data_IF_327939534949
#
_entry.id   IF_327939534949
#
_cell.length_a   1.000
_cell.length_b   1.000
_cell.length_c   1.000
_cell.angle_alpha   90.00
_cell.angle_beta   90.00
_cell.angle_gamma   90.00
#
_symmetry.space_group_name_H-M   'P 1'
#
loop_
_entity.id
_entity.type
_entity.pdbx_description
1 polymer ?
#
# COMPACT_ATOMS: atom_id res chain seq x y z
N UNK A 1 -8.57 1.56 0.69
CA UNK A 1 -7.09 1.43 0.52
C UNK A 1 -6.11 2.31 -0.37
N UNK A 2 -5.40 2.87 -0.25
CA UNK A 2 -4.57 3.93 -1.11
C UNK A 2 -3.72 3.37 -2.00
N UNK A 3 -3.78 4.01 -3.37
CA UNK A 3 -3.00 3.57 -4.08
C UNK A 3 -1.57 4.48 -4.14
N UNK A 4 -0.21 4.28 -4.47
CA UNK A 4 0.78 4.43 -4.38
C UNK A 4 1.92 4.37 -5.74
N UNK A 5 2.01 5.10 -6.37
CA UNK A 5 3.41 5.02 -7.41
C UNK A 5 4.20 6.07 -7.05
N UNK A 6 5.64 5.81 -7.18
CA UNK A 6 7.07 6.39 -7.60
C UNK A 6 7.61 6.25 -8.99
N UNK A 7 8.10 6.86 -9.64
CA UNK A 7 9.12 6.61 -10.81
C UNK A 7 10.27 7.43 -10.62
N UNK A 8 10.97 6.89 -11.50
CA UNK A 8 12.40 7.56 -12.22
C UNK A 8 13.19 6.91 -13.03
N UNK A 9 13.40 7.47 -13.82
CA UNK A 9 14.03 7.21 -15.26
C UNK A 9 13.75 8.58 -15.93
N UNK A 10 13.93 7.74 -17.98
CA UNK A 10 14.11 8.49 -18.98
C UNK A 10 12.77 9.26 -19.54
N UNK A 11 11.33 8.72 -18.81
CA UNK A 11 10.25 9.21 -19.43
C UNK A 11 9.73 10.52 -18.57
N UNK A 12 8.87 11.05 -19.20
CA UNK A 12 8.44 12.48 -18.70
C UNK A 12 7.23 11.57 -17.37
N UNK A 13 7.58 11.91 -16.17
CA UNK A 13 7.47 11.08 -14.79
C UNK A 13 6.26 10.93 -14.96
N UNK A 14 5.28 12.35 -15.70
CA UNK A 14 3.78 12.67 -14.75
C UNK A 14 3.42 11.25 -15.87
N UNK A 15 3.81 10.61 -17.15
CA UNK A 15 2.89 9.63 -17.65
C UNK A 15 3.24 8.09 -16.64
N UNK A 16 4.13 7.66 -16.53
CA UNK A 16 4.11 6.23 -15.68
C UNK A 16 3.45 6.63 -14.44
N UNK A 17 3.33 7.94 -13.79
CA UNK A 17 2.53 8.36 -12.51
C UNK A 17 1.30 7.81 -12.79
N UNK A 18 0.75 8.83 -13.51
CA UNK A 18 -0.92 9.04 -14.17
C UNK A 18 -1.75 7.12 -14.69
N UNK A 19 -0.34 6.48 -14.84
CA UNK A 19 -0.65 4.75 -15.27
C UNK A 19 -1.11 4.35 -14.59
N UNK A 20 -0.30 4.43 -13.79
CA UNK A 20 -0.15 3.35 -12.48
C UNK A 20 -1.02 3.55 -11.41
N UNK A 21 -0.99 5.35 -11.46
CA UNK A 21 -2.39 5.87 -10.40
C UNK A 21 -3.48 5.00 -10.59
N UNK A 22 -4.11 5.11 -12.45
CA UNK A 22 -5.19 4.79 -12.72
C UNK A 22 -5.68 3.43 -12.51
N UNK A 23 -4.57 2.06 -12.91
CA UNK A 23 -4.82 1.01 -12.51
C UNK A 23 -4.67 1.30 -10.97
N UNK A 24 -4.48 1.97 -9.96
CA UNK A 24 -4.96 1.63 -8.77
C UNK A 24 -5.76 2.55 -8.15
N UNK A 25 -6.79 3.03 -8.53
CA UNK A 25 -7.60 4.27 -8.71
C UNK A 25 -8.78 3.45 -8.13
N UNK A 26 -9.18 1.76 -8.45
CA UNK A 26 -9.86 1.27 -7.28
C UNK A 26 -9.59 1.02 -5.92
N UNK A 27 -8.35 0.92 -6.05
CA UNK A 27 -8.03 1.55 -4.00
C UNK A 27 -8.53 2.53 -3.12
N UNK A 28 -8.35 4.08 -4.23
CA UNK A 28 -8.81 5.19 -3.67
C UNK A 28 -9.30 6.13 -4.33
N UNK A 29 -10.39 6.62 -4.73
CA UNK A 29 -11.32 7.69 -5.60
C UNK A 29 -11.31 8.95 -4.81
N UNK A 30 -11.21 9.44 -3.65
CA UNK A 30 -11.84 10.39 -2.51
C UNK A 30 -10.64 11.99 -3.26
N UNK A 31 -9.59 11.82 -3.28
CA UNK A 31 -8.48 12.36 -3.50
C UNK A 31 -7.39 11.61 -4.68
N UNK A 32 -6.97 12.18 -5.53
CA UNK A 32 -5.49 12.68 -5.73
C UNK A 32 -4.30 13.35 -6.47
N UNK A 33 -3.73 13.38 -6.30
CA UNK A 33 -2.02 14.13 -6.63
C UNK A 33 -0.92 13.54 -6.80
N UNK A 34 0.17 14.00 -7.26
CA UNK A 34 1.31 14.37 -7.69
C UNK A 34 2.36 15.18 -7.02
N UNK A 35 3.66 14.74 -7.00
CA UNK A 35 5.00 15.39 -6.56
C UNK A 35 6.15 15.36 -8.14
N UNK A 36 6.40 16.24 -8.82
CA UNK A 36 7.37 15.89 -9.53
C UNK A 36 8.46 17.25 -9.17
N UNK A 37 9.79 16.11 -9.55
CA UNK A 37 10.81 16.29 -9.08
C UNK A 37 11.75 17.91 -10.08
N UNK A 38 11.66 18.69 -10.04
CA UNK A 38 12.44 19.66 -10.09
C UNK A 38 13.59 20.31 -9.68
N UNK A 39 14.81 20.68 -9.86
CA UNK A 39 16.33 21.17 -9.47
C UNK A 39 15.65 22.28 -8.69
N UNK A 40 15.96 22.25 -7.63
CA UNK A 40 15.62 23.27 -6.14
C UNK A 40 14.00 23.41 -5.81
N UNK A 41 13.20 22.79 -6.56
CA UNK A 41 11.93 22.75 -6.04
C UNK A 41 11.06 21.36 -6.59
N UNK A 42 9.51 21.67 -6.15
CA UNK A 42 9.04 20.56 -6.10
C UNK A 42 8.00 21.39 -7.26
N UNK A 43 7.27 20.10 -8.41
CA UNK A 43 6.03 20.99 -8.76
C UNK A 43 5.07 19.86 -7.55
N UNK A 44 3.91 20.33 -7.32
CA UNK A 44 2.66 19.57 -7.10
C UNK A 44 1.65 20.22 -7.45
N UNK A 45 0.64 19.04 -8.00
CA UNK A 45 -0.76 19.13 -8.37
C UNK A 45 -1.55 18.12 -7.35
N UNK A 46 -2.87 18.26 -6.86
CA UNK A 46 -3.83 18.01 -5.83
C UNK A 46 -4.99 17.63 -5.80
N UNK A 47 -6.10 16.89 -6.07
CA UNK A 47 -7.32 17.36 -6.63
C UNK A 47 -8.10 16.42 -5.84
N UNK A 48 -9.33 16.99 -4.91
CA UNK A 48 -10.47 16.32 -4.15
C UNK A 48 -11.08 15.45 -5.51
N UNK A 49 -11.48 14.20 -5.11
CA UNK A 49 -12.32 13.83 -6.51
C UNK A 49 -11.65 12.31 -6.86
N UNK A 50 -12.15 11.98 -7.88
CA UNK A 50 -11.45 11.47 -8.96
C UNK A 50 -10.36 11.55 -9.26
N UNK A 51 -9.41 10.71 -9.85
CA UNK A 51 -8.15 10.75 -10.83
C UNK A 51 -8.08 11.82 -12.02
N UNK A 52 -9.45 11.67 -12.90
CA UNK A 52 -9.93 12.35 -13.62
C UNK A 52 -10.02 13.73 -13.03
N UNK A 53 -10.04 14.26 -11.88
CA UNK A 53 -10.16 15.83 -11.71
C UNK A 53 -8.76 16.52 -11.77
N UNK A 54 -8.02 15.55 -11.22
CA UNK A 54 -6.01 15.76 -11.26
C UNK A 54 -5.79 15.68 -13.01
N UNK A 55 -6.32 14.81 -13.34
CA UNK A 55 -5.70 14.77 -14.98
C UNK A 55 -5.98 16.04 -15.52
N UNK A 56 -7.97 16.29 -15.25
CA UNK A 56 -8.22 18.04 -16.29
C UNK A 56 -7.44 19.02 -15.50
N UNK A 57 -6.57 19.17 -14.55
CA UNK A 57 -6.33 20.24 -13.79
C UNK A 57 -4.27 20.26 -13.95
N UNK A 58 -3.86 18.96 -15.07
CA UNK A 58 -2.45 19.09 -15.53
C UNK A 58 -2.78 19.77 -16.68
N UNK A 59 -2.04 20.75 -17.37
CA UNK A 59 -2.17 21.51 -18.67
C UNK A 59 -0.78 21.33 -18.86
N UNK A 60 -0.70 22.02 -19.93
CA UNK A 60 -0.12 21.94 -21.26
C UNK A 60 1.79 22.48 -20.65
N UNK A 61 1.45 23.12 -19.33
CA UNK A 61 2.68 23.72 -18.33
C UNK A 61 3.38 22.88 -17.47
N UNK A 62 3.17 21.75 -17.62
CA UNK A 62 3.55 20.61 -17.12
C UNK A 62 4.88 20.40 -17.47
N UNK A 63 6.16 20.15 -15.84
CA UNK A 63 7.49 20.21 -16.22
C UNK A 63 7.89 18.93 -16.46
N UNK A 64 8.69 19.01 -17.94
CA UNK A 64 9.58 17.63 -18.09
C UNK A 64 10.49 17.06 -17.71
N UNK A 65 10.41 16.43 -16.76
CA UNK A 65 10.88 15.86 -15.47
C UNK A 65 10.92 14.52 -15.60
N UNK A 66 11.94 13.79 -14.84
CA UNK A 66 12.42 12.42 -14.88
C UNK A 66 11.74 11.59 -13.90
N UNK A 67 11.46 11.96 -12.69
CA UNK A 67 11.25 11.79 -11.28
C UNK A 67 9.87 12.51 -10.27
N UNK A 68 9.10 11.27 -9.80
CA UNK A 68 8.18 12.17 -9.09
C UNK A 68 7.55 10.28 -8.24
N UNK A 69 6.20 11.30 -7.55
CA UNK A 69 5.71 10.54 -6.35
C UNK A 69 4.12 10.31 -6.67
N UNK A 70 3.47 9.84 -6.80
CA UNK A 70 1.90 9.92 -6.89
C UNK A 70 1.03 9.13 -5.99
N UNK A 71 -0.13 9.61 -5.40
CA UNK A 71 -1.48 8.84 -4.71
C UNK A 71 -2.68 9.44 -5.35
N UNK A 72 -3.00 8.02 -4.99
CA UNK A 72 -4.69 7.93 -5.45
C UNK A 72 -5.04 7.51 -3.48
N UNK A 73 -5.67 8.02 -2.80
CA UNK A 73 -6.48 8.68 -1.59
C UNK A 73 -7.74 8.02 -1.44
N UNK A 74 -7.97 6.82 -0.19
CA UNK A 74 -8.95 6.70 0.47
C UNK A 74 -9.37 7.30 2.03
N UNK A 75 -9.83 8.45 2.35
CA UNK A 75 -9.63 8.99 3.24
C UNK A 75 -9.71 8.15 4.53
N UNK A 76 -9.06 8.23 5.70
CA UNK A 76 -8.46 8.05 6.87
C UNK A 76 -8.65 9.16 8.07
N UNK A 77 -8.11 10.28 7.87
CA UNK A 77 -7.76 11.45 8.93
C UNK A 77 -8.16 12.70 7.70
N UNK A 78 -9.05 13.51 8.43
CA UNK A 78 -9.35 14.84 7.16
C UNK A 78 -9.99 14.38 6.54
N UNK A 79 -11.55 15.35 5.97
CA UNK A 79 -11.88 15.03 4.81
C UNK A 79 -11.35 15.77 3.28
N UNK A 80 -12.57 14.69 2.53
CA UNK A 80 -11.32 15.09 1.33
C UNK A 80 -11.77 16.19 0.38
N UNK A 81 -10.78 16.65 1.01
CA UNK A 81 -10.38 17.90 0.09
C UNK A 81 -8.70 18.16 -0.42
N UNK A 82 -8.59 19.39 -1.12
CA UNK A 82 -7.25 19.73 -2.20
C UNK A 82 -6.28 19.77 -0.77
N UNK A 83 -6.65 20.11 0.42
CA UNK A 83 -5.42 20.19 1.31
C UNK A 83 -5.32 18.89 1.86
N UNK A 84 -6.01 18.37 2.44
CA UNK A 84 -6.03 16.63 2.48
C UNK A 84 -5.70 15.70 1.48
N UNK A 85 -5.35 16.03 0.47
CA UNK A 85 -5.06 15.49 -0.42
C UNK A 85 -3.36 15.07 -0.25
N UNK A 86 -3.11 13.72 -0.90
CA UNK A 86 -1.40 13.44 -0.89
C UNK A 86 -0.68 14.37 -2.26
N UNK A 87 -0.12 14.59 -2.46
CA UNK A 87 1.35 15.10 -1.39
C UNK A 87 1.14 15.35 -0.22
N UNK A 88 1.71 15.56 0.87
CA UNK A 88 2.12 16.53 1.74
C UNK A 88 3.84 17.23 2.13
N UNK A 89 3.93 18.51 2.01
CA UNK A 89 5.10 18.75 1.47
C UNK A 89 5.59 19.46 3.32
N UNK A 90 7.06 19.76 3.42
CA UNK A 90 7.69 20.53 4.26
C UNK A 90 7.24 21.95 4.33
N UNK A 91 7.15 23.08 5.52
CA UNK A 91 7.43 24.42 5.42
C UNK A 91 7.60 24.98 4.32
N UNK A 92 9.09 24.42 3.40
CA UNK A 92 10.00 25.16 2.72
C UNK A 92 9.45 24.38 1.32
N UNK A 93 8.42 23.69 1.18
CA UNK A 93 8.12 22.88 0.03
C UNK A 93 8.92 22.57 -1.07
N UNK A 94 10.31 21.68 0.00
CA UNK A 94 11.09 21.12 -0.61
C UNK A 94 11.28 19.43 -0.47
N UNK A 95 10.48 19.34 0.18
CA UNK A 95 10.21 18.10 0.68
C UNK A 95 8.83 17.35 0.57
N UNK A 96 8.29 15.99 0.00
CA UNK A 96 7.17 15.69 -0.80
C UNK A 96 7.07 13.87 -0.21
N UNK A 97 6.19 13.87 0.33
CA UNK A 97 5.54 12.68 1.33
C UNK A 97 4.37 12.36 0.40
N UNK A 98 4.25 10.68 0.06
CA UNK A 98 2.87 10.15 0.23
C UNK A 98 3.28 8.40 1.04
N UNK A 99 2.16 8.65 1.48
CA UNK A 99 1.67 7.80 2.37
C UNK A 99 0.37 6.62 2.40
N UNK A 100 0.16 5.48 2.35
CA UNK A 100 -0.49 4.84 3.06
C UNK A 100 -0.71 3.98 4.41
N UNK A 101 -1.83 4.09 4.85
CA UNK A 101 -1.52 3.67 6.13
C UNK A 101 -1.82 4.92 7.42
N UNK A 102 -1.96 4.30 8.68
CA UNK A 102 -1.92 5.67 9.97
C UNK A 102 -0.33 5.59 10.62
N UNK A 103 -0.38 6.55 11.19
CA UNK A 103 0.30 7.18 12.11
C UNK A 103 -0.01 7.44 13.72
N UNK A 104 -0.32 6.00 14.07
CA UNK A 104 -0.58 5.97 15.07
C UNK A 104 -0.69 7.73 16.21
N UNK A 105 0.63 7.65 16.52
CA UNK A 105 1.45 8.52 17.28
C UNK A 105 1.29 9.79 16.91
N UNK A 106 0.85 10.59 15.43
CA UNK A 106 0.47 11.50 14.53
C UNK A 106 -0.01 12.87 15.86
N UNK A 107 -0.42 12.59 16.53
CA UNK A 107 -1.14 13.97 17.85
C UNK A 107 -0.04 14.23 18.39
N UNK A 108 1.13 13.22 18.92
CA UNK A 108 1.97 13.23 19.65
C UNK A 108 3.60 14.21 18.88
N UNK A 109 3.48 14.18 17.82
CA UNK A 109 4.66 14.18 16.91
C UNK A 109 4.05 15.64 16.22
N UNK A 110 2.95 15.61 15.66
CA UNK A 110 2.50 16.90 15.63
C UNK A 110 2.90 18.43 16.62
N UNK A 111 2.32 17.79 17.41
CA UNK A 111 2.96 18.90 19.08
C UNK A 111 4.38 19.22 19.36
N UNK A 112 4.81 18.34 19.05
CA UNK A 112 6.21 18.55 19.28
C UNK A 112 6.58 19.24 17.85
N UNK A 113 6.31 19.24 16.71
CA UNK A 113 6.66 19.60 15.66
C UNK A 113 6.32 21.17 15.62
N UNK A 114 4.92 21.57 16.25
CA UNK A 114 4.25 22.67 16.23
C UNK A 114 5.12 23.46 17.24
N UNK A 115 5.81 22.98 18.32
CA UNK A 115 6.47 23.71 18.83
C UNK A 115 7.99 23.42 19.21
N UNK A 116 8.44 23.13 17.56
CA UNK A 116 9.22 23.53 16.94
C UNK A 116 9.25 24.76 16.10
N UNK A 117 7.86 24.81 15.67
CA UNK A 117 7.99 26.36 14.53
C UNK A 117 7.27 25.62 13.32
N UNK A 118 7.16 24.58 13.16
CA UNK A 118 6.22 24.07 12.21
C UNK A 118 5.01 24.46 11.74
N UNK A 119 4.02 24.71 10.88
CA UNK A 119 2.90 24.93 10.46
C UNK A 119 2.40 23.86 9.78
N UNK A 120 0.97 23.45 10.23
CA UNK A 120 0.74 22.44 10.00
C UNK A 120 -0.45 23.23 8.56
N UNK A 121 -0.79 22.65 7.12
CA UNK A 121 -1.84 23.41 6.62
C UNK A 121 -3.03 22.06 6.28
N UNK A 122 -2.85 20.99 6.90
CA UNK A 122 -3.97 19.88 6.61
C UNK A 122 -4.57 19.25 7.69
N UNK A 123 -5.23 18.37 7.98
CA UNK A 123 -5.59 17.42 8.91
C UNK A 123 -5.62 16.60 9.49
N UNK A 124 -4.43 15.91 8.64
CA UNK A 124 -3.87 14.07 7.91
C UNK A 124 -2.48 14.13 8.85
N UNK A 125 -2.61 13.05 9.48
CA UNK A 125 -1.38 12.20 10.38
C UNK A 125 -0.08 12.33 9.08
N UNK A 126 -0.08 12.28 7.89
CA UNK A 126 1.05 12.15 6.79
C UNK A 126 1.93 13.43 6.78
N UNK A 127 1.16 14.77 7.45
CA UNK A 127 2.12 15.83 7.30
C UNK A 127 3.01 15.95 8.20
N UNK A 128 2.60 15.31 9.43
CA UNK A 128 3.64 14.91 10.23
C UNK A 128 4.91 14.52 10.15
N UNK A 129 4.73 13.42 9.04
CA UNK A 129 5.67 12.87 8.40
C UNK A 129 7.03 13.86 7.38
N UNK A 130 5.62 14.14 7.31
CA UNK A 130 6.69 15.75 6.03
C UNK A 130 7.78 15.91 6.83
N UNK A 131 6.76 16.92 7.63
CA UNK A 131 7.75 17.92 8.66
C UNK A 131 8.89 17.19 9.71
N UNK A 132 8.83 15.66 10.14
CA UNK A 132 9.87 14.94 10.82
C UNK A 132 10.80 15.03 9.66
N UNK A 133 10.74 14.55 8.70
CA UNK A 133 11.49 13.88 7.60
C UNK A 133 12.58 15.58 6.84
N UNK A 134 11.66 16.51 6.91
CA UNK A 134 12.51 18.00 6.48
C UNK A 134 13.70 18.18 8.09
N UNK A 135 12.91 17.66 9.38
CA UNK A 135 13.61 18.40 10.20
C UNK A 135 14.98 17.16 10.18
N UNK A 136 14.69 16.01 10.38
CA UNK A 136 15.51 14.61 10.28
C UNK A 136 16.76 14.69 8.88
N UNK A 137 16.29 14.99 8.05
CA UNK A 137 17.35 15.38 6.54
C UNK A 137 18.27 16.26 7.11
N UNK A 138 18.03 17.71 7.78
CA UNK A 138 18.95 18.62 7.79
C UNK A 138 19.83 17.95 9.42
N UNK A 139 19.86 17.08 10.33
CA UNK A 139 20.27 16.39 11.02
C UNK A 139 21.58 15.85 10.30
N UNK A 140 20.80 15.31 9.36
CA UNK A 140 21.83 13.92 7.92
C UNK A 140 22.65 14.84 7.01
N UNK A 141 22.50 16.01 7.12
CA UNK A 141 23.51 16.54 6.10
C UNK A 141 22.66 16.64 4.58
N UNK A 142 21.32 16.18 4.57
CA UNK A 142 20.75 16.03 3.28
C UNK A 142 20.47 14.85 3.03
N UNK A 143 20.83 14.00 3.99
CA UNK A 143 20.50 12.40 3.60
C UNK A 143 19.59 11.91 3.79
N UNK A 144 18.35 11.64 3.08
CA UNK A 144 17.16 11.71 2.87
C UNK A 144 17.14 9.77 3.34
N UNK A 145 17.86 8.87 2.99
CA UNK A 145 17.16 7.71 3.37
C UNK A 145 17.88 7.48 4.85
N UNK A 146 18.97 8.21 5.23
CA UNK A 146 19.03 8.37 6.93
C UNK A 146 18.43 8.73 7.44
N UNK A 147 17.37 10.16 6.92
CA UNK A 147 16.41 10.34 7.69
C UNK A 147 14.90 9.76 7.71
N UNK A 148 15.05 8.54 6.82
CA UNK A 148 13.64 7.95 6.37
C UNK A 148 13.86 6.46 7.55
N UNK A 149 15.30 6.31 7.71
CA UNK A 149 15.77 5.02 9.27
C UNK A 149 15.16 5.46 10.04
N UNK A 150 15.54 6.43 10.68
CA UNK A 150 15.54 7.58 11.37
C UNK A 150 13.97 7.85 12.31
N UNK A 151 12.97 8.64 11.11
CA UNK A 151 11.83 8.49 10.98
C UNK A 151 10.95 7.73 11.39
N UNK A 152 11.13 6.34 10.55
CA UNK A 152 10.56 5.18 10.97
C UNK A 152 10.35 4.67 12.28
N UNK A 153 11.76 5.03 13.10
CA UNK A 153 11.98 4.91 14.57
C UNK A 153 11.36 5.46 15.42
N UNK A 154 10.91 6.41 14.67
CA UNK A 154 10.14 7.34 15.75
C UNK A 154 8.47 7.28 15.18
N UNK A 155 7.99 6.82 14.07
CA UNK A 155 6.54 6.54 14.00
C UNK A 155 6.15 5.03 14.82
N UNK A 156 4.62 4.90 14.96
CA UNK A 156 3.82 3.95 14.77
C UNK A 156 2.67 3.77 13.92
N UNK A 157 2.55 2.79 14.01
CA UNK A 157 1.49 2.10 13.59
C UNK A 157 1.65 1.33 12.04
N UNK A 158 1.23 1.48 11.04
CA UNK A 158 0.96 0.71 9.82
C UNK A 158 1.53 1.60 8.90
N UNK A 159 2.49 1.51 7.82
CA UNK A 159 2.21 2.82 6.73
C UNK A 159 3.40 2.09 5.84
N UNK A 160 2.97 2.92 3.96
CA UNK A 160 4.37 3.17 3.51
C UNK A 160 4.26 4.04 2.73
N UNK A 161 5.52 3.98 3.15
CA UNK A 161 6.08 6.26 2.45
C UNK A 161 6.78 5.99 1.63
N UNK A 162 6.42 7.21 0.59
CA UNK A 162 7.79 7.09 -0.13
C UNK A 162 7.89 9.47 -0.26
N UNK A 163 8.79 9.16 -0.54
CA UNK A 163 9.58 10.80 -0.11
C UNK A 163 10.36 11.04 -1.60
N UNK A 164 10.19 12.21 -2.05
CA UNK A 164 11.15 13.45 -2.63
C UNK A 164 11.51 14.41 -2.37
N UNK A 165 13.05 14.86 -2.57
CA UNK A 165 13.53 16.16 -1.85
C UNK A 165 14.37 16.75 -3.28
N UNK A 166 13.79 17.94 -3.41
CA UNK A 166 14.63 18.88 -4.66
C UNK A 166 15.41 19.50 -5.09
N UNK A 167 16.24 19.52 -3.94
CA UNK A 167 18.08 19.10 -4.11
C UNK A 167 18.47 17.64 -4.65
N UNK A 168 17.70 16.65 -4.50
CA UNK A 168 18.15 15.43 -5.23
C UNK A 168 16.71 15.06 -5.86
N UNK A 169 16.44 15.66 -7.07
CA UNK A 169 15.04 15.22 -7.14
C UNK A 169 15.01 13.98 -7.94
N UNK A 170 15.99 13.15 -8.58
CA UNK A 170 15.78 11.96 -9.11
C UNK A 170 16.04 10.62 -8.01
N UNK A 171 16.01 11.19 -7.11
CA UNK A 171 16.30 9.88 -5.81
C UNK A 171 14.60 10.18 -4.91
N UNK A 172 13.97 8.56 -5.18
CA UNK A 172 12.77 8.44 -4.21
C UNK A 172 13.46 7.47 -3.27
N UNK A 173 13.26 7.86 -2.24
CA UNK A 173 13.16 6.96 -0.93
C UNK A 173 12.10 6.66 -0.29
N UNK A 174 11.82 5.29 -0.12
CA UNK A 174 10.80 4.61 0.52
C UNK A 174 11.04 3.41 1.24
N UNK A 175 9.68 3.61 1.83
CA UNK A 175 9.91 2.14 3.24
C UNK A 175 8.42 1.59 3.73
N UNK A 176 8.36 0.49 4.14
CA UNK A 176 6.90 -0.08 4.33
C UNK A 176 7.02 -0.84 5.69
N UNK A 177 5.56 -0.64 6.58
CA UNK A 177 5.52 -1.29 7.75
C UNK A 177 4.13 -1.69 7.59
N UNK A 178 3.96 -3.03 7.46
CA UNK A 178 2.71 -3.65 7.72
C UNK A 178 1.81 -3.32 6.43
N UNK A 179 2.43 -2.28 5.72
CA UNK A 179 2.03 -1.77 4.23
C UNK A 179 2.48 -2.09 2.98
N UNK A 180 1.39 -2.49 2.04
CA UNK A 180 2.70 -3.14 1.02
C UNK A 180 3.70 -2.17 0.54
N UNK A 181 4.63 -2.91 -0.31
CA UNK A 181 5.43 -1.35 -0.96
C UNK A 181 6.23 -2.37 -1.86
N UNK A 182 6.78 -2.76 -3.22
CA UNK A 182 6.99 -3.43 -4.41
C UNK A 182 7.65 -2.37 -4.83
N UNK A 183 8.90 -2.89 -5.62
CA UNK A 183 9.97 -2.43 -6.35
C UNK A 183 10.08 -2.63 -8.16
N UNK A 184 9.55 -2.27 -8.76
CA UNK A 184 9.65 -2.30 -10.16
C UNK A 184 11.06 -2.16 -10.77
N UNK A 185 11.60 -3.05 -11.39
CA UNK A 185 12.97 -2.88 -12.25
C UNK A 185 12.80 -2.39 -13.41
N UNK A 186 13.04 -1.46 -14.15
CA UNK A 186 13.29 -1.54 -15.96
C UNK A 186 14.34 -1.34 -16.10
N UNK A 187 14.80 -1.08 -17.12
CA UNK A 187 15.86 -0.22 -17.75
C UNK A 187 16.07 0.75 -18.48
N UNK A 188 16.81 1.12 -17.22
CA UNK A 188 17.42 3.09 -16.95
C UNK A 188 16.39 3.39 -16.68
N UNK A 189 15.22 2.56 -15.85
CA UNK A 189 14.25 3.13 -15.33
C UNK A 189 13.70 2.59 -14.18
N UNK A 190 13.01 2.58 -12.95
CA UNK A 190 12.88 2.09 -11.61
C UNK A 190 10.91 3.00 -11.11
N UNK A 191 10.78 1.64 -10.40
CA UNK A 191 9.22 2.10 -10.04
C UNK A 191 9.07 1.97 -8.27
N UNK A 192 8.40 2.18 -7.47
CA UNK A 192 7.67 1.63 -6.32
C UNK A 192 6.19 1.84 -5.96
N UNK A 193 5.69 1.23 -5.52
CA UNK A 193 4.36 1.14 -5.77
C UNK A 193 3.87 0.37 -4.55
N UNK A 194 2.58 0.51 -4.29
CA UNK A 194 1.75 -0.50 -3.32
C UNK A 194 1.11 -1.42 -4.15
N UNK A 195 1.17 -2.15 -5.51
CA UNK A 195 0.90 -3.29 -5.89
C UNK A 195 1.33 -2.98 -7.31
N UNK A 196 2.06 -4.18 -7.82
CA UNK A 196 2.85 -4.32 -9.30
C UNK A 196 1.95 -3.74 -10.44
N UNK A 197 0.58 -3.74 -10.63
CA UNK A 197 -0.42 -3.83 -11.16
C UNK A 197 -0.18 -2.26 -11.77
N UNK A 198 0.44 -1.22 -11.02
CA UNK A 198 1.10 0.03 -11.46
C UNK A 198 2.08 0.15 -12.42
N UNK A 199 2.72 -0.76 -12.25
CA UNK A 199 3.78 -0.50 -13.81
C UNK A 199 4.24 -1.94 -14.50
N UNK A 200 3.52 -2.97 -14.31
CA UNK A 200 3.38 -4.33 -15.00
C UNK A 200 3.52 -4.00 -16.41
N UNK A 201 2.94 -2.83 -16.80
CA UNK A 201 3.03 -3.12 -18.66
C UNK A 201 4.30 -1.80 -19.16
N UNK A 202 5.09 -1.44 -17.76
CA UNK A 202 6.87 -0.69 -18.22
C UNK A 202 8.00 -2.30 -17.63
N UNK A 203 7.36 -3.17 -17.04
CA UNK A 203 8.55 -4.15 -16.32
C UNK A 203 7.57 -5.24 -15.37
N UNK A 204 8.38 -6.67 -15.46
CA UNK A 204 7.61 -7.63 -15.03
C UNK A 204 8.81 -7.95 -13.95
N UNK A 205 9.94 -7.27 -13.99
CA UNK A 205 10.68 -7.76 -12.94
C UNK A 205 10.91 -7.16 -11.82
N UNK A 206 10.92 -7.78 -10.96
CA UNK A 206 9.88 -7.13 -9.23
C UNK A 206 11.11 -7.12 -7.70
N UNK A 207 10.93 -6.83 -6.79
CA UNK A 207 11.72 -6.78 -5.57
C UNK A 207 10.71 -6.77 -4.70
N UNK A 208 10.44 -8.08 -3.95
CA UNK A 208 9.95 -7.65 -2.67
C UNK A 208 10.58 -6.95 -1.69
N UNK A 209 10.05 -6.26 -0.97
CA UNK A 209 10.52 -5.27 -0.11
C UNK A 209 10.23 -6.37 1.63
N UNK A 210 11.15 -6.02 2.17
CA UNK A 210 10.04 -6.94 4.23
C UNK A 210 9.93 -5.47 4.55
N UNK A 211 9.80 -5.70 6.12
CA UNK A 211 9.41 -5.00 7.04
C UNK A 211 10.35 -4.03 7.30
N UNK A 212 10.22 -2.57 7.74
CA UNK A 212 11.46 -2.05 7.79
C UNK A 212 12.71 -1.59 7.34
N UNK A 213 12.35 -2.11 5.65
CA UNK A 213 13.60 -2.12 4.86
C UNK A 213 13.34 -0.24 4.14
N UNK A 214 14.44 0.07 4.44
CA UNK A 214 14.22 1.29 3.40
C UNK A 214 14.75 1.10 1.87
N UNK A 215 14.30 1.37 1.14
CA UNK A 215 14.71 1.80 -0.19
C UNK A 215 15.00 2.63 -0.99
N UNK A 216 16.17 3.53 -1.20
CA UNK A 216 16.67 4.24 -2.10
C UNK A 216 16.36 4.10 -3.89
N UNK A 217 15.83 4.62 -4.59
CA UNK A 217 15.62 4.17 -5.82
C UNK A 217 15.91 5.44 -6.75
N UNK A 218 17.13 5.67 -7.39
CA UNK A 218 17.33 6.20 -8.81
C UNK A 218 17.14 5.76 -10.11
N UNK A 219 17.22 6.50 -11.03
CA UNK A 219 16.78 5.57 -12.60
C UNK A 219 18.32 4.63 -12.84
N UNK A 220 19.11 3.84 -12.16
CA UNK A 220 19.76 2.96 -12.52
C UNK A 220 20.45 2.56 -11.35
N UNK A 221 19.62 2.69 -10.21
CA UNK A 221 20.10 1.74 -9.01
C UNK A 221 19.16 1.72 -7.85
N UNK A 222 18.91 0.56 -7.16
CA UNK A 222 18.05 0.29 -6.01
C UNK A 222 18.75 -0.38 -4.75
N UNK A 223 18.99 0.52 -3.92
CA UNK A 223 19.34 0.16 -2.98
C UNK A 223 18.75 0.10 -1.37
N UNK A 224 18.99 -1.35 -0.93
CA UNK A 224 17.63 -2.02 0.38
C UNK A 224 18.67 -1.75 1.80
N UNK A 225 18.44 -1.04 2.49
CA UNK A 225 18.90 -1.34 3.57
C UNK A 225 18.13 -1.40 4.90
N UNK A 226 18.25 -2.10 5.96
CA UNK A 226 17.62 -1.79 7.31
C UNK A 226 18.02 -0.54 7.79
N UNK A 227 17.53 -0.53 9.57
CA UNK A 227 17.01 0.18 9.96
C UNK A 227 18.39 0.98 10.90
N UNK A 228 19.31 -0.24 10.36
CA UNK A 228 20.86 0.46 11.26
C UNK A 228 21.57 0.98 10.11
N UNK A 229 21.08 0.98 8.68
CA UNK A 229 21.53 1.42 7.53
C UNK A 229 22.29 0.31 6.64
N UNK A 230 22.61 -1.15 7.18
CA UNK A 230 23.38 -2.24 6.82
C UNK A 230 22.21 -2.52 5.71
N UNK A 231 23.32 -3.28 4.27
CA UNK A 231 22.62 -3.30 3.08
C UNK A 231 21.52 -4.84 3.27
N UNK A 232 20.89 -4.85 2.80
CA UNK A 232 19.79 -6.15 2.56
C UNK A 232 19.85 -6.91 1.33
N UNK A 233 20.01 -8.08 1.27
CA UNK A 233 20.03 -8.70 -0.68
C UNK A 233 18.62 -8.69 -0.72
N UNK A 234 18.08 -8.27 -1.60
CA UNK A 234 16.93 -8.18 -2.29
C UNK A 234 16.51 -9.56 -3.12
N UNK A 235 15.22 -9.42 -2.39
CA UNK A 235 14.55 -10.91 -3.13
C UNK A 235 13.97 -10.47 -4.48
N UNK A 236 14.26 -10.85 -5.61
CA UNK A 236 13.65 -10.60 -7.11
C UNK A 236 12.75 -11.85 -7.32
N UNK A 237 11.60 -11.44 -8.26
CA UNK A 237 10.94 -12.25 -8.46
C UNK A 237 10.38 -11.74 -10.02
N UNK A 238 9.54 -12.43 -10.88
CA UNK A 238 9.05 -12.10 -11.89
C UNK A 238 7.43 -12.32 -11.91
N UNK A 239 7.15 -11.12 -12.52
CA UNK A 239 5.76 -11.18 -12.49
C UNK A 239 5.32 -12.28 -13.64
N UNK A 240 4.56 -13.16 -13.05
CA UNK A 240 3.65 -14.58 -13.98
C UNK A 240 2.87 -14.01 -15.05
N UNK A 241 1.88 -13.07 -14.62
CA UNK A 241 0.74 -12.69 -15.37
C UNK A 241 0.99 -11.38 -16.17
N UNK A 242 -0.09 -10.95 -17.15
CA UNK A 242 -0.27 -9.76 -17.79
C UNK A 242 -0.91 -8.69 -17.48
N UNK A 243 -0.48 -7.44 -17.83
CA UNK A 243 -1.31 -6.28 -17.47
C UNK A 243 -2.66 -6.28 -17.84
N UNK A 244 -3.18 -7.63 -18.65
CA UNK A 244 -4.89 -7.24 -19.43
C UNK A 244 -5.33 -8.06 -18.12
N UNK A 245 -5.03 -8.71 -17.38
CA UNK A 245 -5.96 -9.17 -16.05
C UNK A 245 -5.97 -8.17 -15.22
N UNK A 246 -5.20 -7.11 -15.06
CA UNK A 246 -5.40 -5.78 -14.25
C UNK A 246 -6.29 -5.31 -15.31
N UNK A 247 -6.67 -4.96 -16.30
CA UNK A 247 -7.66 -4.30 -16.86
C UNK A 247 -9.11 -4.21 -16.84
N UNK A 248 -10.38 -3.51 -16.65
CA UNK A 248 -11.75 -3.64 -16.92
C UNK A 248 -12.04 -4.67 -17.82
N UNK A 249 -11.35 -4.96 -19.03
CA UNK A 249 -11.48 -6.22 -19.83
C UNK A 249 -13.09 -5.67 -20.55
N UNK A 250 -13.45 -4.54 -20.70
CA UNK A 250 -14.76 -4.18 -21.73
C UNK A 250 -16.06 -3.74 -20.30
N UNK A 251 -15.27 -3.99 -19.28
CA UNK A 251 -16.51 -3.31 -18.09
C UNK A 251 -16.10 -2.10 -17.59
N UNK A 252 -17.57 -1.72 -17.04
CA UNK A 252 -17.29 -0.31 -17.10
C UNK A 252 -17.20 0.00 -15.52
N UNK A 253 -16.89 -0.88 -14.91
CA UNK A 253 -16.69 -1.02 -13.30
C UNK A 253 -15.74 -2.32 -13.22
N UNK A 254 -14.94 -2.16 -12.03
CA UNK A 254 -14.30 -3.41 -12.11
C UNK A 254 -14.79 -4.58 -10.91
N UNK A 255 -15.78 -3.59 -10.26
CA UNK A 255 -17.07 -4.78 -9.46
C UNK A 255 -17.78 -5.14 -10.53
N UNK A 256 -18.04 -4.84 -11.31
CA UNK A 256 -18.92 -5.87 -12.83
C UNK A 256 -18.37 -6.87 -13.22
N UNK A 257 -17.13 -6.32 -13.66
CA UNK A 257 -16.19 -7.39 -13.91
C UNK A 257 -15.93 -8.45 -12.88
N UNK A 258 -15.64 -8.24 -11.61
CA UNK A 258 -15.24 -9.34 -10.55
C UNK A 258 -16.71 -10.03 -10.16
N UNK A 259 -17.93 -9.51 -10.49
CA UNK A 259 -19.35 -10.22 -10.50
C UNK A 259 -19.15 -11.01 -11.28
N UNK A 260 -18.75 -10.55 -12.52
CA UNK A 260 -19.05 -11.95 -13.91
C UNK A 260 -17.51 -12.83 -13.44
N UNK A 261 -16.87 -12.69 -13.45
CA UNK A 261 -15.24 -13.43 -13.48
C UNK A 261 -15.60 -14.53 -12.48
N UNK A 262 -16.39 -14.13 -11.24
CA UNK A 262 -17.09 -15.20 -9.96
C UNK A 262 -16.76 -16.47 -10.22
N UNK A 263 -17.54 -17.23 -11.17
CA UNK A 263 -17.61 -18.68 -11.98
C UNK A 263 -15.88 -19.45 -12.22
N UNK A 264 -15.24 -18.29 -13.31
CA UNK A 264 -14.06 -18.67 -12.53
C UNK A 264 -12.75 -18.79 -11.73
N UNK A 265 -13.07 -17.57 -10.74
CA UNK A 265 -12.24 -17.59 -9.61
C UNK A 265 -12.33 -18.67 -8.98
N UNK A 266 -13.90 -19.26 -8.79
CA UNK A 266 -14.58 -20.36 -7.81
C UNK A 266 -13.71 -21.75 -8.36
N UNK A 267 -13.42 -21.67 -9.55
CA UNK A 267 -13.30 -22.90 -10.70
C UNK A 267 -11.53 -23.01 -10.32
N UNK A 268 -11.04 -21.93 -10.70
CA UNK A 268 -9.36 -21.93 -10.46
C UNK A 268 -9.32 -22.05 -9.28
N UNK A 269 -9.69 -21.40 -8.23
CA UNK A 269 -9.68 -21.71 -6.90
C UNK A 269 -9.39 -23.26 -6.19
N UNK A 270 -9.89 -23.80 -6.79
CA UNK A 270 -10.42 -25.17 -6.77
C UNK A 270 -9.58 -26.05 -7.86
N UNK A 271 -8.73 -26.05 -8.65
CA UNK A 271 -7.76 -26.46 -9.46
C UNK A 271 -6.57 -26.82 -8.25
N UNK A 272 -6.24 -28.31 -8.33
CA UNK A 272 -5.07 -28.64 -7.70
C UNK A 272 -5.89 -29.04 -6.21
N UNK A 273 -7.31 -28.78 -5.86
CA UNK A 273 -7.50 -28.66 -4.09
C UNK A 273 -8.53 -30.03 -3.85
N UNK A 274 -8.89 -30.58 -4.96
CA UNK A 274 -9.42 -32.12 -5.58
C UNK A 274 -8.71 -33.40 -5.85
N UNK A 275 -8.80 -34.50 -5.54
CA UNK A 275 -7.94 -35.36 -6.16
C UNK A 275 -8.87 -35.82 -6.81
N UNK A 276 -8.22 -37.09 -7.80
CA UNK A 276 -9.59 -37.71 -8.77
C UNK A 276 -10.54 -38.67 -7.64
N UNK A 277 -10.34 -39.14 -6.82
CA UNK A 277 -10.45 -39.67 -5.75
C UNK A 277 -11.79 -38.45 -4.91
N UNK A 278 -12.28 -37.33 -5.21
CA UNK A 278 -12.85 -36.27 -4.67
C UNK A 278 -12.49 -35.81 -3.32
N UNK A 279 -11.10 -36.84 -2.90
CA UNK A 279 -10.48 -36.07 -1.67
C UNK A 279 -10.17 -34.65 -1.60
N UNK A 280 -10.50 -33.63 -0.95
CA UNK A 280 -9.99 -32.04 -0.86
C UNK A 280 -8.42 -32.55 -0.27
N UNK A 281 -8.11 -31.67 -0.51
CA UNK A 281 -6.19 -31.77 -0.64
C UNK A 281 -6.05 -30.30 0.10
N UNK A 282 -5.67 -29.99 1.09
CA UNK A 282 -4.84 -28.85 1.88
C UNK A 282 -3.97 -28.89 2.25
N UNK A 283 -2.86 -29.49 1.31
CA UNK A 283 -1.54 -29.47 1.73
C UNK A 283 -0.83 -28.29 2.38
N UNK A 284 -1.10 -27.41 2.60
CA UNK A 284 -0.81 -26.18 2.87
C UNK A 284 -0.99 -25.85 4.60
N UNK A 285 -2.56 -26.52 5.27
CA UNK A 285 -3.26 -26.65 6.33
C UNK A 285 -2.68 -27.54 7.28
N UNK A 286 -0.84 -26.98 7.69
CA UNK A 286 -1.10 -28.05 8.66
C UNK A 286 -1.53 -28.81 9.94
N UNK A 287 -2.56 -29.11 9.74
CA UNK A 287 -2.45 -29.66 10.99
C UNK A 287 -3.10 -31.31 10.56
N UNK A 288 -2.57 -32.25 11.14
CA UNK A 288 -3.47 -33.56 11.08
C UNK A 288 -4.88 -33.70 11.10
N UNK A 289 -5.43 -34.59 10.76
CA UNK A 289 -6.97 -35.25 10.64
C UNK A 289 -7.13 -35.04 12.26
N UNK A 290 -6.67 -35.66 13.30
CA UNK A 290 -7.13 -35.88 14.58
C UNK A 290 -7.68 -34.11 15.39
N UNK A 291 -6.30 -33.27 15.31
CA UNK A 291 -6.40 -31.96 15.33
C UNK A 291 -7.60 -31.40 15.34
N UNK A 292 -8.27 -31.51 13.76
CA UNK A 292 -8.95 -30.76 12.85
C UNK A 292 -10.61 -31.73 13.52
N UNK A 293 -10.30 -33.38 13.83
CA UNK A 293 -11.40 -33.78 15.05
C UNK A 293 -11.38 -33.00 16.24
N UNK A 294 -10.69 -32.56 16.93
CA UNK A 294 -10.77 -31.93 17.94
C UNK A 294 -11.19 -30.86 18.25
N UNK A 295 -11.51 -30.05 17.40
CA UNK A 295 -11.71 -28.57 17.14
C UNK A 295 -13.34 -28.42 17.73
N UNK A 296 -13.29 -27.92 18.50
CA UNK A 296 -14.73 -27.54 19.10
C UNK A 296 -15.76 -26.59 18.89
N UNK A 297 -15.20 -25.18 18.04
CA UNK A 297 -15.77 -23.85 17.37
C UNK A 297 -14.47 -23.68 16.15
N UNK A 298 -15.25 -22.95 15.96
CA UNK A 298 -14.29 -21.85 14.37
C UNK A 298 -14.71 -20.57 14.75
N UNK A 299 -13.80 -19.56 14.87
CA UNK A 299 -14.54 -18.05 14.67
C UNK A 299 -13.41 -17.93 13.50
N UNK A 300 -14.20 -17.47 12.43
CA UNK A 300 -14.00 -16.46 11.36
C UNK A 300 -13.87 -14.66 11.76
N UNK A 301 -12.78 -14.21 11.52
CA UNK A 301 -12.25 -12.98 11.60
C UNK A 301 -11.95 -12.13 10.16
N UNK A 302 -12.61 -10.89 9.64
CA UNK A 302 -12.51 -10.72 8.45
C UNK A 302 -12.93 -9.30 8.12
N UNK A 303 -13.11 -8.11 7.37
CA UNK A 303 -13.70 -6.90 6.80
C UNK A 303 -14.03 -6.56 6.22
N UNK A 304 -15.47 -5.85 5.67
CA UNK A 304 -15.73 -5.74 4.06
C UNK A 304 -16.70 -7.01 3.91
N UNK A 305 -16.18 -6.84 2.56
CA UNK A 305 -17.01 -8.12 1.87
C UNK A 305 -16.33 -9.66 1.93
N UNK A 306 -14.70 -9.72 2.54
CA UNK A 306 -14.61 -11.24 3.39
C UNK A 306 -15.34 -11.55 4.41
N UNK A 307 -15.87 -10.44 5.43
CA UNK A 307 -16.72 -10.56 6.51
C UNK A 307 -18.08 -11.59 6.05
N UNK A 308 -18.39 -10.94 5.01
CA UNK A 308 -19.51 -11.30 4.23
C UNK A 308 -19.37 -13.06 3.56
N UNK A 309 -18.10 -12.85 3.13
CA UNK A 309 -17.85 -14.63 2.68
C UNK A 309 -17.50 -15.44 4.36
N UNK A 310 -17.32 -14.93 5.22
CA UNK A 310 -17.11 -15.70 6.37
C UNK A 310 -18.80 -15.89 6.79
N UNK A 311 -19.76 -15.03 6.77
CA UNK A 311 -20.95 -15.37 7.34
C UNK A 311 -21.87 -16.19 6.37
N UNK A 312 -21.30 -16.05 5.22
CA UNK A 312 -21.71 -17.49 4.28
C UNK A 312 -20.82 -19.03 4.44
N UNK A 313 -19.85 -19.35 4.40
CA UNK A 313 -18.87 -20.01 5.40
C UNK A 313 -19.85 -20.30 6.69
N UNK A 314 -20.13 -19.34 7.60
CA UNK A 314 -20.72 -19.80 8.98
C UNK A 314 -21.41 -21.04 8.78
N UNK A 315 -22.95 -20.88 7.91
CA UNK A 315 -24.22 -21.76 7.54
C UNK A 315 -23.56 -23.04 7.01
N UNK A 316 -22.40 -23.05 5.80
CA UNK A 316 -22.25 -24.44 5.34
C UNK A 316 -21.58 -25.40 6.40
N UNK A 317 -20.27 -24.12 6.92
CA UNK A 317 -19.81 -25.63 8.44
C UNK A 317 -20.40 -26.27 9.24
N UNK A 318 -21.13 -24.84 9.93
CA UNK A 318 -22.33 -25.53 11.06
C UNK A 318 -23.22 -26.78 10.36
N UNK A 319 -23.61 -26.44 8.96
CA UNK A 319 -24.35 -27.26 8.38
C UNK A 319 -24.06 -28.95 8.57
N UNK A 320 -22.69 -28.92 7.67
CA UNK A 320 -21.93 -29.92 7.23
C UNK A 320 -20.79 -30.86 8.32
N UNK A 321 -20.26 -29.61 8.97
CA UNK A 321 -19.38 -29.93 10.24
C UNK A 321 -19.78 -30.44 11.64
N UNK A 322 -21.08 -29.40 12.06
CA UNK A 322 -22.02 -29.37 13.02
C UNK A 322 -20.57 -28.82 14.48
N UNK A 323 -20.29 -27.69 14.00
CA UNK A 323 -19.01 -27.14 14.44
C UNK A 323 -19.94 -26.08 14.98
N UNK A 324 -19.81 -25.10 15.91
CA UNK A 324 -20.15 -23.55 16.42
C UNK A 324 -19.27 -22.70 15.39
N UNK A 325 -19.47 -22.04 14.60
CA UNK A 325 -19.30 -20.90 13.90
C UNK A 325 -19.35 -19.37 14.74
N UNK A 326 -18.83 -18.67 15.07
CA UNK A 326 -18.58 -17.11 15.45
C UNK A 326 -18.06 -16.63 14.11
N UNK A 327 -18.74 -15.38 13.62
CA UNK A 327 -17.99 -14.42 12.31
C UNK A 327 -17.99 -13.09 13.16
N UNK A 328 -17.00 -12.54 13.14
CA UNK A 328 -16.53 -11.52 14.26
C UNK A 328 -15.95 -10.00 12.68
N UNK A 329 -16.20 -9.08 13.00
CA UNK A 329 -15.25 -7.76 12.25
C UNK A 329 -14.01 -8.24 13.04
N UNK A 330 -13.11 -7.98 11.85
CA UNK A 330 -11.54 -8.50 12.79
C UNK A 330 -11.11 -6.87 13.33
N UNK A 331 -11.27 -5.60 13.31
CA UNK A 331 -11.46 -4.46 14.08
C UNK A 331 -11.31 -4.71 15.67
N UNK A 332 -12.92 -5.18 15.67
CA UNK A 332 -13.42 -5.81 16.98
C UNK A 332 -12.72 -6.69 17.70
N UNK A 333 -12.51 -8.20 16.74
CA UNK A 333 -11.86 -8.79 17.42
C UNK A 333 -9.96 -8.79 17.87
N UNK A 334 -9.91 -8.02 17.65
CA UNK A 334 -8.20 -7.16 17.91
C UNK A 334 -8.30 -6.53 18.58
N UNK A 335 -9.02 -5.49 19.01
CA UNK A 335 -9.16 -4.40 19.97
C UNK A 335 -9.76 -4.87 21.39
N UNK A 336 -10.64 -5.84 21.54
CA UNK A 336 -11.49 -6.05 22.65
C UNK A 336 -10.67 -7.69 23.31
N UNK A 337 -9.53 -7.57 23.32
CA UNK A 337 -8.98 -8.56 23.93
C UNK A 337 -9.72 -10.11 24.29
N UNK A 338 -9.63 -10.86 23.19
CA UNK A 338 -10.75 -11.63 22.85
C UNK A 338 -10.38 -12.98 23.66
N UNK A 339 -10.92 -13.76 24.42
CA UNK A 339 -11.14 -15.12 25.40
C UNK A 339 -10.78 -16.11 24.09
N UNK A 340 -9.98 -16.89 23.91
CA UNK A 340 -9.67 -17.70 22.79
C UNK A 340 -9.48 -19.54 23.50
N UNK A 341 -10.33 -20.45 23.51
CA UNK A 341 -10.09 -21.76 23.68
C UNK A 341 -9.37 -22.17 23.04
N UNK A 342 -8.34 -23.13 23.43
CA UNK A 342 -7.54 -24.17 22.48
C UNK A 342 -8.32 -24.84 21.25
N UNK A 343 -9.02 -25.26 21.93
CA UNK A 343 -9.89 -26.08 20.82
C UNK A 343 -10.69 -25.26 20.03
N UNK A 344 -10.36 -23.82 19.48
CA UNK A 344 -10.73 -22.97 18.90
C UNK A 344 -10.04 -22.39 17.34
N UNK A 345 -10.70 -23.23 16.52
CA UNK A 345 -9.77 -22.50 15.44
C UNK A 345 -10.23 -20.93 14.79
N UNK A 346 -9.12 -20.79 14.34
CA UNK A 346 -9.13 -18.85 13.80
C UNK A 346 -9.40 -18.69 12.24
N UNK A 347 -10.19 -18.52 11.70
CA UNK A 347 -9.92 -17.99 10.11
C UNK A 347 -9.98 -16.87 9.99
N UNK A 348 -8.48 -16.37 9.49
CA UNK A 348 -8.85 -15.18 9.03
C UNK A 348 -8.60 -14.90 7.53
N UNK A 349 -9.43 -13.89 6.71
CA UNK A 349 -9.81 -13.87 5.96
C UNK A 349 -9.42 -12.67 5.24
N UNK A 350 -8.55 -12.80 4.27
CA UNK A 350 -7.67 -10.95 3.74
C UNK A 350 -8.50 -11.32 2.07
N UNK A 351 -8.61 -10.59 0.88
CA UNK A 351 -8.44 -10.70 -0.12
C UNK A 351 -7.05 -9.62 -0.70
N UNK A 352 -6.85 -8.67 -0.10
CA UNK A 352 -5.70 -7.84 -0.06
C UNK A 352 -4.40 -8.16 0.46
N UNK A 353 -4.73 -9.33 1.35
CA UNK A 353 -3.59 -9.27 2.71
C UNK A 353 -3.06 -7.92 3.51
N UNK A 354 -3.96 -6.93 3.20
CA UNK A 354 -3.18 -5.41 3.51
C UNK A 354 -4.30 -4.77 4.60
N UNK A 355 -4.95 -5.72 4.97
CA UNK A 355 -6.33 -5.18 6.22
C UNK A 355 -5.74 -5.06 7.57
N UNK A 356 -5.12 -4.13 8.08
CA UNK A 356 -4.09 -3.52 9.20
C UNK A 356 -5.19 -4.84 10.25
N UNK A 357 -6.43 -4.64 10.33
CA UNK A 357 -7.07 -5.16 11.41
C UNK A 357 -7.62 -6.88 11.16
N UNK A 358 -7.27 -7.52 9.76
CA UNK A 358 -7.10 -8.78 9.58
C UNK A 358 -5.74 -9.46 9.86
#
# INVERSE_FOLDING_TARGET
>A
MCGIVGYTGPQSASHPLIEGLRRLEYRGYDSAGIALGTPGKLFIEKKAGKLSNLENSLDASLPKVHSGIGHTRWATHGGPTDGNAHPHVDNEGKLAVIHNGIIENYTELRAQLEAKGHKFSSETDTESVAHLLSDLRKEHNGDLAAAMRDAVKALRGSFTLLAIHADAPDVIVGVRRNSPLVVGLGDGENFMASDVAAFIEFTKKAIELGQDEVVTMTPTSVEITDLDGKPVTPKHYEISWDASAAQKGGFAHFMLKEIFEQPKAVADTLIGRLSDNNQILLDELHMSADEIRSLKKITVIACGTAYHAGMVAKYAIEKWAKIPVDVEIASEFRYRDPIIDPSTLIIAISQSGETMDT
#
